data_IF_642631269096
#
_entry.id   IF_642631269096
#
_cell.length_a   1.000
_cell.length_b   1.000
_cell.length_c   1.000
_cell.angle_alpha   90.00
_cell.angle_beta   90.00
_cell.angle_gamma   90.00
#
_symmetry.space_group_name_H-M   'P 1'
#
loop_
_entity.id
_entity.type
_entity.pdbx_description
1 polymer ?
#
# COMPACT_ATOMS: atom_id res chain seq x y z
N UNK A 1 -14.22 -28.00 25.97
CA UNK A 1 -13.31 -27.74 27.05
C UNK A 1 -12.40 -26.92 27.10
N UNK A 2 -12.05 -25.95 28.23
CA UNK A 2 -11.03 -24.68 28.10
C UNK A 2 -10.72 -24.19 29.50
N UNK A 3 -9.56 -23.64 29.32
CA UNK A 3 -8.44 -23.54 30.89
C UNK A 3 -9.64 -22.06 30.94
N UNK A 4 -9.63 -22.40 32.97
CA UNK A 4 -10.12 -21.25 33.71
C UNK A 4 -9.29 -21.23 35.06
N UNK A 5 -9.12 -19.99 35.57
CA UNK A 5 -8.79 -19.97 36.85
C UNK A 5 -9.42 -19.65 37.77
N UNK A 6 -9.30 -20.40 39.24
CA UNK A 6 -10.26 -19.73 40.29
C UNK A 6 -9.74 -19.25 41.51
N UNK A 7 -10.03 -18.82 41.91
CA UNK A 7 -9.06 -18.25 43.37
C UNK A 7 -9.73 -18.93 44.14
N UNK A 8 -8.42 -19.38 45.47
CA UNK A 8 -8.81 -19.58 46.56
C UNK A 8 -8.19 -19.33 47.77
N UNK A 9 -8.89 -18.53 48.27
CA UNK A 9 -8.17 -17.53 49.20
C UNK A 9 -7.21 -16.42 48.78
N UNK A 10 -5.88 -16.77 49.27
CA UNK A 10 -4.75 -15.92 48.61
C UNK A 10 -4.46 -16.50 47.53
N UNK A 11 -4.96 -17.58 46.70
CA UNK A 11 -3.86 -18.50 46.12
C UNK A 11 -4.81 -18.61 44.75
N UNK A 12 -4.67 -18.33 43.72
CA UNK A 12 -4.92 -18.52 42.56
C UNK A 12 -4.48 -20.37 41.23
N UNK A 13 -5.57 -20.81 40.76
CA UNK A 13 -5.10 -22.48 40.55
C UNK A 13 -5.64 -22.34 38.83
N UNK A 14 -5.30 -22.77 38.21
CA UNK A 14 -5.72 -22.99 36.67
C UNK A 14 -6.45 -24.33 37.27
N UNK A 15 -7.21 -25.04 36.10
CA UNK A 15 -8.48 -25.88 35.91
C UNK A 15 -8.90 -26.09 34.76
N UNK A 16 -9.00 -27.17 34.25
CA UNK A 16 -9.58 -27.60 32.57
C UNK A 16 -10.75 -28.09 33.31
N UNK A 17 -11.57 -27.42 32.37
CA UNK A 17 -13.17 -27.17 32.58
C UNK A 17 -13.83 -27.79 31.37
N UNK A 18 -15.02 -28.25 31.51
CA UNK A 18 -15.94 -28.67 30.51
C UNK A 18 -17.40 -28.17 30.68
N UNK A 19 -17.84 -27.81 29.25
CA UNK A 19 -19.33 -27.33 29.54
C UNK A 19 -20.35 -28.88 29.64
N UNK A 20 -20.82 -29.32 29.98
CA UNK A 20 -22.00 -30.26 30.51
C UNK A 20 -23.72 -30.17 30.42
N UNK A 21 -24.33 -30.31 29.54
CA UNK A 21 -25.63 -29.82 29.57
C UNK A 21 -26.33 -30.84 30.61
N UNK A 22 -27.12 -30.94 31.61
CA UNK A 22 -27.58 -31.03 32.30
C UNK A 22 -29.20 -30.23 32.59
N UNK A 23 -30.40 -31.35 31.84
CA UNK A 23 -31.33 -31.28 31.29
C UNK A 23 -31.43 -29.92 30.90
N UNK A 24 -32.54 -28.68 30.99
CA UNK A 24 -32.13 -27.32 30.46
C UNK A 24 -30.93 -26.46 30.63
N UNK A 25 -30.36 -26.46 31.59
CA UNK A 25 -28.89 -25.62 31.93
C UNK A 25 -27.40 -26.39 30.99
N UNK A 26 -26.44 -25.63 30.84
CA UNK A 26 -25.47 -25.94 31.11
C UNK A 26 -24.43 -25.57 32.05
N UNK A 27 -23.82 -26.74 32.69
CA UNK A 27 -23.30 -26.77 33.81
C UNK A 27 -21.85 -26.74 33.46
N UNK A 28 -20.94 -26.18 34.08
CA UNK A 28 -19.47 -26.07 33.94
C UNK A 28 -18.57 -27.34 34.91
N UNK A 29 -18.19 -28.21 34.80
CA UNK A 29 -17.72 -29.19 35.55
C UNK A 29 -16.41 -29.02 35.40
N UNK A 30 -15.48 -28.97 36.09
CA UNK A 30 -14.06 -29.06 36.79
C UNK A 30 -13.44 -31.02 36.13
N UNK A 31 -12.73 -30.31 35.19
CA UNK A 31 -12.28 -31.84 34.64
C UNK A 31 -10.76 -32.25 35.50
N UNK A 32 -9.56 -31.02 35.81
CA UNK A 32 -8.86 -31.24 36.51
C UNK A 32 -8.34 -30.26 37.29
N UNK A 33 -7.74 -30.17 37.86
CA UNK A 33 -6.72 -29.39 38.75
C UNK A 33 -5.86 -29.28 38.45
N UNK A 34 -4.89 -28.11 37.70
CA UNK A 34 -3.45 -28.59 37.37
C UNK A 34 -2.48 -28.00 38.14
N UNK A 35 -2.94 -27.07 38.82
CA UNK A 35 -1.77 -26.79 40.00
C UNK A 35 -2.22 -25.41 40.50
N UNK A 36 -1.22 -24.39 41.22
CA UNK A 36 -1.24 -23.17 41.56
C UNK A 36 -0.67 -22.10 40.27
N UNK A 37 -1.49 -21.30 40.32
CA UNK A 37 -0.76 -20.23 38.90
C UNK A 37 1.24 -19.93 39.19
N UNK A 38 0.80 -19.43 40.41
CA UNK A 38 2.44 -18.99 40.81
C UNK A 38 3.55 -19.94 40.58
N UNK A 39 3.51 -21.29 41.36
CA UNK A 39 4.21 -22.12 41.08
C UNK A 39 4.41 -22.54 39.33
N UNK A 40 3.34 -22.75 38.88
CA UNK A 40 3.09 -23.31 37.03
C UNK A 40 4.28 -22.39 36.26
N UNK A 41 4.16 -20.99 36.33
CA UNK A 41 4.35 -20.12 35.71
C UNK A 41 5.72 -19.96 36.70
N UNK A 42 6.27 -19.88 37.62
CA UNK A 42 7.93 -20.14 37.82
C UNK A 42 8.73 -21.34 36.92
N UNK A 43 7.79 -22.60 37.29
CA UNK A 43 8.71 -23.72 37.04
C UNK A 43 8.74 -23.54 35.02
N UNK A 44 7.94 -22.58 34.46
CA UNK A 44 7.64 -22.96 33.16
C UNK A 44 6.54 -23.96 32.79
N UNK A 45 6.41 -24.53 33.71
CA UNK A 45 5.38 -25.46 33.45
C UNK A 45 3.44 -25.59 32.30
N UNK A 46 3.54 -24.56 32.35
CA UNK A 46 2.41 -23.79 31.23
C UNK A 46 2.94 -24.08 29.71
N UNK A 47 4.44 -23.44 29.65
CA UNK A 47 4.88 -23.46 28.40
C UNK A 47 5.45 -24.46 27.59
N UNK A 48 5.55 -25.79 28.71
CA UNK A 48 5.73 -27.46 28.35
C UNK A 48 4.11 -27.56 28.19
N UNK A 49 3.20 -27.37 28.82
CA UNK A 49 1.80 -28.01 28.51
C UNK A 49 1.28 -27.54 26.78
N UNK A 50 1.46 -26.05 26.86
CA UNK A 50 0.96 -25.39 25.34
C UNK A 50 1.81 -25.88 24.45
N UNK A 51 3.02 -25.94 24.23
CA UNK A 51 3.61 -27.15 23.57
C UNK A 51 3.46 -28.37 23.25
N UNK A 52 3.15 -28.85 24.26
CA UNK A 52 3.08 -30.56 23.67
C UNK A 52 1.60 -30.60 23.44
N UNK A 53 0.36 -29.77 23.62
CA UNK A 53 -1.30 -29.39 23.09
C UNK A 53 -0.98 -28.62 21.77
N UNK A 54 -0.05 -28.02 21.41
CA UNK A 54 0.08 -27.12 20.19
C UNK A 54 0.23 -28.38 19.34
N UNK A 55 0.94 -29.55 19.37
CA UNK A 55 1.37 -30.92 18.51
C UNK A 55 0.53 -31.39 17.67
N UNK A 56 -0.94 -31.41 18.75
CA UNK A 56 -2.12 -32.16 17.97
C UNK A 56 -2.80 -30.85 17.24
N UNK A 57 -2.57 -29.57 16.99
CA UNK A 57 -3.37 -28.16 16.51
C UNK A 57 -2.22 -27.93 15.02
N UNK A 58 -2.65 -27.84 14.06
CA UNK A 58 -1.96 -27.52 12.51
C UNK A 58 -1.96 -25.98 13.28
N UNK A 59 -2.60 -25.34 13.10
CA UNK A 59 -2.50 -23.94 13.07
C UNK A 59 -1.92 -23.20 14.59
N UNK A 60 -1.84 -24.20 16.13
CA UNK A 60 -1.08 -23.45 16.42
C UNK A 60 -0.05 -23.87 16.43
N UNK A 61 0.97 -25.04 16.14
CA UNK A 61 2.18 -25.98 15.75
C UNK A 61 2.19 -24.77 14.98
N UNK A 62 1.91 -24.81 13.60
CA UNK A 62 2.44 -23.37 12.91
C UNK A 62 2.51 -22.06 13.27
N UNK A 63 2.19 -21.45 14.58
CA UNK A 63 2.53 -20.35 14.96
C UNK A 63 3.44 -20.65 16.04
N UNK A 64 3.45 -21.93 16.56
CA UNK A 64 4.78 -22.05 17.48
C UNK A 64 6.12 -22.92 17.20
N UNK A 65 6.56 -23.59 15.81
CA UNK A 65 6.89 -23.65 15.36
C UNK A 65 7.40 -22.29 14.21
N UNK A 66 6.97 -21.43 14.27
CA UNK A 66 7.62 -20.26 14.44
C UNK A 66 8.56 -19.65 15.26
N UNK A 67 8.88 -20.21 15.63
CA UNK A 67 10.81 -20.03 16.55
C UNK A 67 11.40 -19.15 15.36
N UNK A 68 11.12 -18.20 14.77
CA UNK A 68 11.87 -16.90 14.14
C UNK A 68 10.66 -15.78 14.05
N UNK A 69 10.78 -14.76 14.61
CA UNK A 69 10.60 -13.35 14.08
C UNK A 69 10.74 -13.38 13.02
N UNK A 70 9.81 -13.97 11.84
CA UNK A 70 9.68 -13.87 10.05
C UNK A 70 9.07 -12.91 9.99
N UNK A 71 10.33 -11.61 9.62
CA UNK A 71 9.75 -10.18 9.14
C UNK A 71 9.56 -10.31 7.75
N UNK A 72 7.76 -10.72 7.75
CA UNK A 72 7.76 -11.27 6.58
C UNK A 72 7.13 -9.76 5.98
N UNK A 73 7.46 -9.22 5.00
CA UNK A 73 7.25 -8.00 4.16
C UNK A 73 6.12 -8.35 3.37
N UNK A 74 5.29 -8.17 3.45
CA UNK A 74 4.13 -8.44 2.35
C UNK A 74 3.83 -7.36 1.44
N UNK A 75 4.39 -7.58 0.04
CA UNK A 75 4.18 -6.30 -1.39
C UNK A 75 2.63 -6.48 -2.36
N UNK A 76 2.31 -5.63 -2.83
CA UNK A 76 1.97 -5.88 -3.71
C UNK A 76 2.71 -5.60 -5.21
N UNK A 77 2.07 -6.49 -5.95
CA UNK A 77 2.71 -6.84 -7.33
C UNK A 77 1.38 -6.64 -8.59
N UNK A 78 0.45 -7.04 -7.98
CA UNK A 78 -0.86 -6.53 -9.88
C UNK A 78 -0.93 -5.44 -10.24
N UNK A 79 -0.93 -4.51 -9.33
CA UNK A 79 -1.80 -3.17 -9.88
C UNK A 79 -0.42 -2.71 -10.95
N UNK A 80 0.83 -2.79 -10.15
CA UNK A 80 2.08 -2.18 -10.64
C UNK A 80 1.89 -2.63 -12.45
N UNK A 81 1.75 -4.16 -12.41
CA UNK A 81 2.66 -4.65 -13.64
C UNK A 81 0.93 -4.06 -15.09
N UNK A 82 -0.12 -4.11 -14.28
CA UNK A 82 -1.23 -4.17 -15.13
C UNK A 82 -1.01 -2.59 -15.31
N UNK A 83 -0.62 -1.56 -14.83
CA UNK A 83 -0.30 -0.07 -15.17
C UNK A 83 0.51 -0.02 -16.17
N UNK A 84 1.64 -0.52 -15.96
CA UNK A 84 2.97 -0.28 -16.43
C UNK A 84 2.94 -1.23 -17.77
N UNK A 85 1.58 -2.43 -18.27
CA UNK A 85 1.65 -2.80 -19.49
C UNK A 85 0.51 -1.60 -20.34
N UNK A 86 -0.51 -0.66 -19.59
CA UNK A 86 -1.30 -0.01 -19.98
C UNK A 86 -0.23 1.20 -20.46
N UNK A 87 0.49 1.78 -19.82
CA UNK A 87 1.51 2.68 -20.19
C UNK A 87 2.26 2.37 -21.36
N UNK A 88 2.72 1.39 -21.48
CA UNK A 88 3.23 0.94 -22.76
C UNK A 88 2.21 0.97 -24.17
N UNK A 89 1.16 0.07 -23.64
CA UNK A 89 0.39 -0.02 -24.58
C UNK A 89 -0.14 1.89 -25.04
N UNK A 90 -0.50 2.35 -23.99
CA UNK A 90 -1.00 3.69 -24.24
C UNK A 90 0.37 4.58 -25.16
N UNK A 91 1.50 4.21 -24.92
CA UNK A 91 2.72 4.69 -26.05
C UNK A 91 3.17 5.95 -24.97
N UNK A 92 3.25 6.41 -23.42
CA UNK A 92 3.55 6.86 -23.13
C UNK A 92 4.85 6.51 -22.46
N UNK A 93 5.57 5.73 -22.08
CA UNK A 93 7.13 5.52 -21.84
C UNK A 93 7.89 5.78 -23.05
N UNK A 94 7.51 5.54 -24.51
CA UNK A 94 8.11 6.04 -25.29
C UNK A 94 7.81 7.92 -25.59
N UNK A 95 7.56 8.14 -25.53
CA UNK A 95 6.82 10.32 -25.73
C UNK A 95 7.84 10.63 -24.73
N UNK A 96 7.66 9.73 -23.69
CA UNK A 96 8.43 10.39 -22.52
C UNK A 96 10.15 10.31 -22.88
N UNK A 97 10.47 9.07 -23.25
CA UNK A 97 11.71 8.57 -23.28
C UNK A 97 12.41 9.45 -24.51
N UNK A 98 11.59 9.73 -25.68
CA UNK A 98 12.42 10.44 -26.41
C UNK A 98 12.65 11.87 -26.06
N UNK A 99 11.65 12.84 -25.28
CA UNK A 99 11.82 13.85 -24.89
C UNK A 99 13.02 14.01 -23.62
N UNK A 100 12.92 12.79 -23.07
CA UNK A 100 13.94 13.03 -22.05
C UNK A 100 15.43 12.45 -22.83
N UNK A 101 15.44 11.84 -24.37
CA UNK A 101 16.74 11.46 -24.47
C UNK A 101 17.96 12.40 -25.07
N UNK A 102 17.41 14.12 -25.22
CA UNK A 102 18.32 15.02 -25.50
C UNK A 102 18.63 15.82 -24.20
N UNK A 103 18.08 14.96 -22.85
CA UNK A 103 18.51 15.61 -21.43
C UNK A 103 19.31 14.96 -20.70
N UNK A 104 20.17 15.31 -19.89
CA UNK A 104 21.50 15.26 -19.03
C UNK A 104 21.11 14.48 -17.44
N UNK A 105 20.30 13.69 -18.06
CA UNK A 105 19.07 13.42 -16.36
C UNK A 105 19.98 11.79 -16.16
N UNK A 106 20.35 11.75 -14.76
CA UNK A 106 21.12 10.53 -14.09
C UNK A 106 19.76 9.74 -13.32
N UNK A 107 18.94 10.05 -13.82
CA UNK A 107 17.76 9.09 -13.36
C UNK A 107 16.81 8.62 -14.41
N UNK A 108 16.23 7.59 -13.87
CA UNK A 108 15.12 6.84 -15.12
C UNK A 108 13.89 7.97 -14.62
N UNK A 109 14.00 9.50 -15.47
CA UNK A 109 13.18 10.31 -15.30
C UNK A 109 11.58 9.61 -16.12
N UNK A 110 11.23 9.10 -17.28
CA UNK A 110 10.13 8.18 -17.32
C UNK A 110 9.51 7.12 -16.26
N UNK A 111 10.22 6.54 -15.35
CA UNK A 111 9.89 5.79 -13.83
C UNK A 111 9.87 6.65 -13.03
N UNK A 112 10.14 7.90 -12.72
CA UNK A 112 9.35 8.80 -12.00
C UNK A 112 8.13 8.94 -11.99
N UNK A 113 8.19 9.89 -13.25
CA UNK A 113 6.94 10.02 -14.15
C UNK A 113 5.99 9.02 -13.41
N UNK A 114 5.52 8.00 -14.15
CA UNK A 114 4.99 6.80 -14.03
C UNK A 114 4.85 6.38 -12.84
N UNK A 115 5.76 6.50 -11.65
CA UNK A 115 5.30 6.27 -10.02
C UNK A 115 4.46 7.04 -9.86
N UNK A 116 4.66 8.71 -9.85
CA UNK A 116 3.72 9.89 -9.34
C UNK A 116 2.25 9.80 -10.10
N UNK A 117 2.10 8.99 -11.35
CA UNK A 117 0.87 8.73 -11.86
C UNK A 117 0.22 7.69 -11.56
N UNK A 118 0.95 6.45 -10.94
CA UNK A 118 0.44 5.28 -10.47
C UNK A 118 -0.18 5.60 -9.25
N UNK A 119 0.75 6.64 -8.32
CA UNK A 119 0.12 6.97 -6.78
C UNK A 119 -1.13 7.58 -6.91
N UNK A 120 -1.06 8.79 -8.16
CA UNK A 120 -2.31 9.47 -8.02
C UNK A 120 -3.87 8.44 -8.41
N UNK A 121 -3.51 7.33 -8.97
CA UNK A 121 -4.93 6.27 -9.50
C UNK A 121 -5.30 6.08 -8.10
N UNK A 122 -4.78 5.56 -7.39
CA UNK A 122 -4.96 5.21 -6.15
C UNK A 122 -5.32 5.55 -4.79
N UNK A 123 -4.63 6.43 -3.48
CA UNK A 123 -4.78 6.53 -2.79
C UNK A 123 -4.72 8.36 -2.61
N UNK A 124 -4.10 8.73 -3.92
CA UNK A 124 -3.65 9.71 -4.35
C UNK A 124 -2.60 10.83 -3.26
N UNK A 125 -1.90 11.93 -3.60
CA UNK A 125 -1.40 12.97 -2.57
C UNK A 125 -0.12 13.15 -2.82
N UNK A 126 0.49 14.04 -2.40
CA UNK A 126 2.05 14.37 -2.00
C UNK A 126 3.13 13.56 -3.00
N UNK A 127 3.97 14.37 -3.37
CA UNK A 127 4.87 13.52 -3.95
C UNK A 127 5.67 12.41 -2.79
N UNK A 128 5.57 13.68 -1.20
CA UNK A 128 6.25 12.42 -0.31
C UNK A 128 5.42 12.11 -0.01
N UNK A 129 4.14 11.78 0.15
CA UNK A 129 3.54 10.78 0.57
C UNK A 129 3.33 9.23 -0.44
N UNK A 130 3.81 9.61 -2.24
CA UNK A 130 4.49 8.73 -2.79
C UNK A 130 5.35 7.96 -2.55
N UNK A 131 6.31 8.50 -2.10
CA UNK A 131 7.91 7.56 -1.97
C UNK A 131 7.77 7.06 -0.49
N UNK A 132 6.82 7.27 0.55
CA UNK A 132 6.16 6.35 1.38
C UNK A 132 5.36 5.24 0.96
N UNK A 133 4.26 5.41 0.18
CA UNK A 133 3.27 4.38 -0.25
C UNK A 133 4.14 3.76 -1.34
N UNK A 134 5.29 3.75 -2.12
CA UNK A 134 6.00 2.94 -2.95
C UNK A 134 6.59 1.81 -2.50
N UNK A 135 6.50 2.30 -0.90
CA UNK A 135 7.42 0.91 0.29
C UNK A 135 6.67 -0.41 -0.37
N UNK A 136 5.15 -0.11 -0.13
CA UNK A 136 4.29 -1.74 -0.09
C UNK A 136 4.01 -2.20 -1.36
N UNK A 137 4.72 -1.82 -3.02
CA UNK A 137 4.59 -2.17 -4.11
C UNK A 137 5.82 -2.75 -4.63
N UNK A 138 5.93 -3.76 -5.40
CA UNK A 138 6.92 -3.78 -6.43
C UNK A 138 6.83 -3.41 -7.84
N UNK A 139 7.68 -2.39 -8.05
CA UNK A 139 7.56 -1.50 -9.05
C UNK A 139 9.15 -1.65 -9.80
N UNK A 140 9.23 -2.11 -11.04
CA UNK A 140 10.73 -2.49 -12.14
C UNK A 140 10.80 -1.25 -12.07
N UNK A 141 11.82 -1.04 -11.36
CA UNK A 141 13.07 0.41 -12.04
C UNK A 141 13.05 1.58 -11.30
N UNK A 142 12.13 1.46 -10.33
CA UNK A 142 11.38 2.48 -9.53
C UNK A 142 12.78 2.44 -7.74
N UNK A 143 13.13 1.14 -7.70
CA UNK A 143 13.70 1.33 -6.42
C UNK A 143 14.71 2.14 -5.98
N UNK A 144 15.49 2.45 -7.14
CA UNK A 144 16.76 3.16 -6.98
C UNK A 144 16.09 5.12 -6.74
N UNK A 145 15.10 5.40 -6.96
CA UNK A 145 14.63 6.69 -7.29
C UNK A 145 14.26 7.34 -5.72
N UNK A 146 14.81 7.96 -5.66
CA UNK A 146 15.06 9.48 -4.36
C UNK A 146 13.97 10.21 -4.14
N UNK A 147 13.33 10.92 -3.45
CA UNK A 147 12.42 11.74 -3.24
C UNK A 147 13.03 13.41 -4.39
N UNK A 148 13.66 13.43 -4.01
CA UNK A 148 14.24 14.80 -4.88
C UNK A 148 14.17 14.12 -6.36
N UNK A 149 14.40 12.94 -6.60
CA UNK A 149 14.12 12.77 -8.43
C UNK A 149 12.76 12.60 -8.65
N UNK A 150 11.73 12.30 -7.56
CA UNK A 150 10.15 12.73 -7.94
C UNK A 150 9.90 14.28 -8.36
N UNK A 151 10.74 15.46 -7.64
CA UNK A 151 10.35 16.40 -7.83
C UNK A 151 11.46 16.79 -9.07
N UNK A 152 12.08 16.62 -9.37
CA UNK A 152 12.78 17.06 -11.13
C UNK A 152 12.36 16.39 -11.80
N UNK A 153 11.55 15.28 -11.53
CA UNK A 153 10.80 15.02 -12.86
C UNK A 153 9.79 15.36 -13.06
N UNK A 154 9.41 16.01 -11.88
CA UNK A 154 7.87 16.99 -11.87
C UNK A 154 8.30 18.62 -12.53
N UNK A 155 9.36 18.85 -12.10
CA UNK A 155 10.00 20.29 -12.61
C UNK A 155 10.46 20.46 -14.44
N UNK A 156 10.29 18.95 -15.09
CA UNK A 156 10.77 18.61 -16.01
C UNK A 156 9.19 18.79 -16.81
N UNK A 157 8.71 18.09 -16.41
CA UNK A 157 7.28 18.09 -16.83
C UNK A 157 6.46 19.82 -16.88
N UNK A 158 6.68 20.30 -16.06
CA UNK A 158 6.33 21.99 -15.82
C UNK A 158 7.34 22.96 -16.52
N UNK A 159 8.37 22.49 -17.71
CA UNK A 159 9.50 23.35 -17.86
C UNK A 159 8.80 24.21 -18.90
N UNK A 160 8.80 25.30 -19.40
CA UNK A 160 7.67 25.75 -20.11
C UNK A 160 8.96 25.69 -21.79
N UNK A 161 8.08 25.49 -22.39
CA UNK A 161 8.63 25.54 -23.90
C UNK A 161 8.51 26.83 -25.43
N UNK A 162 9.44 26.90 -26.16
CA UNK A 162 9.66 28.17 -26.84
C UNK A 162 7.94 28.63 -27.14
N UNK A 163 7.44 27.19 -28.00
CA UNK A 163 6.43 27.81 -28.91
C UNK A 163 5.30 27.72 -28.00
N UNK A 164 4.89 29.26 -27.68
CA UNK A 164 3.76 29.08 -27.29
C UNK A 164 2.01 29.48 -27.56
N UNK A 165 2.39 29.12 -29.25
CA UNK A 165 1.20 29.68 -29.72
C UNK A 165 0.10 29.43 -29.20
N UNK A 166 -0.46 27.87 -28.90
CA UNK A 166 -1.80 27.53 -28.50
C UNK A 166 -1.80 27.16 -26.75
N UNK A 167 -1.15 28.37 -25.86
CA UNK A 167 -1.26 28.34 -24.41
C UNK A 167 -2.25 28.89 -24.24
N UNK A 168 -3.03 28.79 -22.91
CA UNK A 168 -4.27 28.87 -22.56
C UNK A 168 -4.08 30.42 -21.72
N UNK A 169 -5.09 31.50 -21.44
CA UNK A 169 -5.04 32.31 -20.77
C UNK A 169 -4.12 32.37 -19.47
N UNK A 170 -4.75 31.52 -18.78
CA UNK A 170 -4.02 31.16 -17.26
C UNK A 170 -2.87 30.31 -17.34
N UNK A 171 -2.17 29.45 -18.31
CA UNK A 171 -0.83 28.61 -18.02
C UNK A 171 0.02 28.67 -19.11
N UNK A 172 1.24 28.55 -19.23
CA UNK A 172 2.43 28.61 -20.79
C UNK A 172 2.24 27.28 -20.99
N UNK A 173 2.56 26.72 -22.00
CA UNK A 173 2.59 25.54 -22.84
C UNK A 173 3.78 24.85 -21.49
N UNK A 174 4.02 23.88 -21.30
CA UNK A 174 4.95 23.12 -21.14
C UNK A 174 5.38 21.98 -21.45
N UNK A 175 6.73 20.87 -21.53
CA UNK A 175 6.71 19.71 -21.49
C UNK A 175 5.87 18.90 -21.40
N UNK A 176 4.54 19.02 -20.58
CA UNK A 176 3.61 18.45 -20.26
C UNK A 176 2.52 18.23 -21.20
N UNK A 177 2.64 19.45 -22.00
CA UNK A 177 1.47 20.01 -23.45
C UNK A 177 2.35 18.91 -24.65
N UNK A 178 3.58 18.43 -24.47
CA UNK A 178 4.34 17.74 -25.76
C UNK A 178 3.96 16.71 -25.39
N UNK A 179 4.19 16.14 -24.13
CA UNK A 179 3.88 14.80 -23.49
C UNK A 179 2.05 14.55 -24.24
N UNK A 180 1.28 15.39 -23.97
CA UNK A 180 -0.03 15.17 -24.23
C UNK A 180 -0.31 14.78 -25.82
N UNK A 181 0.01 16.17 -26.39
CA UNK A 181 0.08 16.05 -28.06
C UNK A 181 0.78 14.98 -28.58
N UNK A 182 1.94 14.29 -27.76
CA UNK A 182 2.74 13.29 -28.64
C UNK A 182 1.67 11.89 -28.21
N UNK A 183 1.11 11.97 -27.15
CA UNK A 183 0.46 10.49 -26.97
C UNK A 183 -0.80 10.80 -27.74
N UNK A 184 -1.19 12.03 -28.05
CA UNK A 184 -2.50 12.28 -29.37
C UNK A 184 -2.23 11.33 -30.71
N UNK A 185 -0.73 12.23 -30.84
CA UNK A 185 -0.35 11.71 -32.52
C UNK A 185 -0.17 10.40 -32.40
N UNK A 186 0.32 9.44 -31.35
CA UNK A 186 0.68 8.23 -31.41
C UNK A 186 -0.46 6.94 -32.03
N UNK A 187 -1.62 7.92 -31.41
CA UNK A 187 -2.74 7.18 -31.30
C UNK A 187 -4.00 7.69 -32.35
N UNK A 188 -3.86 8.97 -32.97
CA UNK A 188 -4.47 9.11 -34.33
C UNK A 188 -4.24 8.19 -35.17
N UNK A 189 -5.14 8.06 -35.61
CA UNK A 189 -5.97 6.75 -37.11
C UNK A 189 -6.67 7.90 -37.71
N UNK A 190 -6.76 7.13 -39.24
CA UNK A 190 -7.74 7.81 -40.42
C UNK A 190 -8.94 8.14 -39.86
N UNK A 191 -9.72 7.35 -38.82
CA UNK A 191 -10.99 7.37 -37.99
C UNK A 191 -10.83 8.71 -36.76
N UNK A 192 -9.79 8.71 -36.09
CA UNK A 192 -9.98 9.51 -34.60
C UNK A 192 -10.98 10.24 -35.25
N UNK A 193 -12.21 10.85 -34.66
CA UNK A 193 -13.10 11.29 -33.98
C UNK A 193 -13.10 12.02 -32.49
N UNK A 194 -13.49 13.09 -32.39
CA UNK A 194 -13.74 13.53 -30.49
C UNK A 194 -15.40 13.16 -30.28
N UNK A 195 -14.70 11.82 -29.72
CA UNK A 195 -16.00 11.46 -28.84
C UNK A 195 -16.20 11.94 -27.70
N UNK A 196 -15.57 12.16 -26.51
CA UNK A 196 -14.96 12.34 -24.99
C UNK A 196 -14.28 13.72 -25.04
N UNK A 197 -14.84 14.37 -24.33
CA UNK A 197 -14.00 15.60 -23.96
C UNK A 197 -14.33 15.57 -22.24
N UNK A 198 -12.94 15.40 -21.61
CA UNK A 198 -12.50 15.38 -20.41
C UNK A 198 -12.78 16.81 -19.94
N UNK A 199 -13.53 17.55 -18.97
CA UNK A 199 -13.27 19.04 -18.85
C UNK A 199 -12.84 18.81 -17.62
N UNK A 200 -11.84 19.02 -17.06
CA UNK A 200 -11.32 19.56 -15.67
C UNK A 200 -11.94 21.20 -14.45
N UNK A 201 -12.66 20.71 -13.89
CA UNK A 201 -13.10 21.51 -13.29
C UNK A 201 -12.57 21.92 -11.67
N UNK A 202 -11.01 21.62 -11.69
CA UNK A 202 -10.41 21.87 -10.51
C UNK A 202 -10.03 23.18 -10.41
N UNK A 203 -11.11 23.78 -10.49
CA UNK A 203 -11.20 26.03 -9.69
C UNK A 203 -12.15 25.96 -9.06
N UNK A 204 -11.90 25.66 -7.67
CA UNK A 204 -12.95 26.20 -6.41
C UNK A 204 -12.36 27.13 -6.01
N UNK A 205 -12.94 28.01 -5.81
CA UNK A 205 -12.74 29.24 -5.42
C UNK A 205 -13.63 29.81 -4.32
N UNK A 206 -13.23 30.07 -3.11
CA UNK A 206 -14.07 30.55 -2.51
C UNK A 206 -14.07 31.58 -1.43
N UNK A 207 -14.32 32.90 -1.65
CA UNK A 207 -14.45 34.19 -1.15
C UNK A 207 -15.33 34.71 -0.21
N UNK A 208 -15.18 34.63 1.10
CA UNK A 208 -16.01 34.91 2.36
C UNK A 208 -15.55 36.38 2.72
N UNK A 209 -16.34 37.00 2.92
CA UNK A 209 -16.25 38.46 2.92
C UNK A 209 -17.13 37.70 4.74
N UNK A 210 -16.06 38.62 5.73
CA UNK A 210 -15.74 38.80 7.08
C UNK A 210 -16.34 40.18 7.38
N UNK A 211 -17.52 40.07 7.64
CA UNK A 211 -17.95 41.14 8.12
C UNK A 211 -17.12 42.06 9.36
N UNK A 212 -16.87 42.81 9.91
CA UNK A 212 -16.42 43.57 10.86
C UNK A 212 -17.28 43.59 11.69
#
# INVERSE_FOLDING_TARGET
>A
MFARVKKSGKHQYLHIVENRREGKKTVQRVVSTLGRMDQLTAKGEIEVLVRSLARFSEKALLVLSGKSEVNVQTKKIGPALIFDRLWKELGIDKVIRSLVSERKFEFNVERAIFLTVFHRLFPSGSNRFCDQWRREYVISWVKDLLLHRLYRAMAFLGEEIEDQRDKTPFAPRCIKNIVEEGMFRIRRDLFTGLDLVFFDTTSIYLSGCQKK
#
